data_IF_841696334943
#
_entry.id   IF_841696334943
#
_cell.length_a   1.000
_cell.length_b   1.000
_cell.length_c   1.000
_cell.angle_alpha   90.00
_cell.angle_beta   90.00
_cell.angle_gamma   90.00
#
_symmetry.space_group_name_H-M   'P 1'
#
loop_
_entity.id
_entity.type
_entity.pdbx_description
1 polymer ?
#
# COMPACT_ATOMS: atom_id res chain seq x y z
N UNK A 1 -11.58 -15.23 -1.45
CA UNK A 1 -10.19 -14.23 -1.42
C UNK A 1 -9.95 -13.80 -3.09
N UNK A 2 -9.79 -12.65 -3.09
CA UNK A 2 -9.91 -11.64 -4.28
C UNK A 2 -8.55 -11.09 -5.25
N UNK A 3 -8.54 -11.18 -6.22
CA UNK A 3 -7.58 -10.35 -6.94
C UNK A 3 -8.53 -8.86 -7.38
N UNK A 4 -7.95 -8.12 -8.18
CA UNK A 4 -8.25 -7.06 -8.50
C UNK A 4 -9.65 -7.57 -9.46
N UNK A 5 -11.10 -6.56 -9.06
CA UNK A 5 -12.25 -7.41 -10.15
C UNK A 5 -13.04 -5.77 -10.45
N UNK A 6 -13.00 -5.85 -11.90
CA UNK A 6 -13.60 -4.43 -12.27
C UNK A 6 -15.10 -4.54 -12.57
N UNK A 7 -15.99 -3.35 -12.32
CA UNK A 7 -17.37 -3.14 -12.08
C UNK A 7 -18.33 -4.14 -13.08
N UNK A 8 -17.52 -4.84 -14.01
CA UNK A 8 -18.33 -6.12 -14.97
C UNK A 8 -17.88 -7.01 -14.33
N UNK A 9 -17.36 -7.77 -13.03
CA UNK A 9 -16.89 -8.89 -12.46
C UNK A 9 -16.17 -9.65 -12.99
N UNK A 10 -15.01 -8.94 -13.90
CA UNK A 10 -13.83 -9.26 -14.65
C UNK A 10 -12.39 -9.23 -13.83
N UNK A 11 -11.90 -10.34 -13.35
CA UNK A 11 -10.78 -10.10 -12.44
C UNK A 11 -9.13 -10.02 -13.54
N UNK A 12 -8.50 -9.37 -12.85
CA UNK A 12 -7.21 -9.35 -13.40
C UNK A 12 -6.06 -10.23 -14.13
N UNK A 13 -5.77 -9.86 -15.29
CA UNK A 13 -5.26 -11.01 -15.82
C UNK A 13 -4.02 -11.73 -15.13
N UNK A 14 -4.37 -13.19 -14.78
CA UNK A 14 -3.34 -14.05 -14.27
C UNK A 14 -2.08 -14.45 -14.61
N UNK A 15 -1.67 -13.59 -16.32
CA UNK A 15 -0.20 -13.35 -16.43
C UNK A 15 -0.14 -12.38 -16.04
N UNK A 16 -0.45 -11.53 -15.37
CA UNK A 16 0.26 -10.30 -14.71
C UNK A 16 0.59 -10.69 -13.71
N UNK A 17 -0.22 -11.08 -12.56
CA UNK A 17 0.16 -12.09 -11.27
C UNK A 17 1.54 -12.72 -11.69
N UNK A 18 1.45 -13.87 -12.01
CA UNK A 18 2.45 -14.54 -12.38
C UNK A 18 3.81 -13.40 -12.96
N UNK A 19 4.01 -12.56 -13.84
CA UNK A 19 4.85 -11.50 -14.21
C UNK A 19 5.44 -11.25 -12.31
N UNK A 20 4.74 -10.66 -11.49
CA UNK A 20 5.52 -9.85 -10.56
C UNK A 20 5.00 -10.84 -9.39
N UNK A 21 4.70 -12.34 -9.43
CA UNK A 21 4.84 -13.46 -8.41
C UNK A 21 4.09 -13.29 -7.45
N UNK A 22 2.95 -13.01 -8.01
CA UNK A 22 1.65 -12.74 -7.16
C UNK A 22 0.98 -14.04 -6.67
N UNK A 23 0.22 -14.12 -5.84
CA UNK A 23 -0.45 -15.48 -4.99
C UNK A 23 -1.76 -14.85 -4.94
N UNK A 24 -2.69 -14.24 -5.84
CA UNK A 24 -3.95 -13.93 -5.91
C UNK A 24 -4.56 -14.81 -6.56
N UNK A 25 -5.66 -14.98 -6.31
CA UNK A 25 -6.77 -15.93 -7.52
C UNK A 25 -7.59 -15.25 -8.25
N UNK A 26 -8.44 -15.25 -9.27
CA UNK A 26 -9.84 -14.90 -9.11
C UNK A 26 -11.05 -15.60 -8.17
N UNK A 27 -11.36 -14.29 -7.46
CA UNK A 27 -12.90 -15.19 -6.80
C UNK A 27 -13.88 -14.90 -6.48
N UNK A 28 -15.08 -14.83 -7.44
CA UNK A 28 -16.37 -14.13 -7.61
C UNK A 28 -17.36 -14.92 -6.54
N UNK A 29 -16.87 -13.72 -4.98
CA UNK A 29 -17.66 -14.59 -3.59
C UNK A 29 -17.86 -13.09 -3.01
N UNK A 30 -19.01 -13.13 -2.43
CA UNK A 30 -19.21 -11.57 -1.75
C UNK A 30 -18.63 -11.64 -0.56
N UNK A 31 -18.12 -10.51 -0.06
CA UNK A 31 -18.05 -10.61 1.36
C UNK A 31 -16.33 -11.05 1.55
N UNK A 32 -15.41 -10.23 0.64
CA UNK A 32 -14.03 -10.67 0.03
C UNK A 32 -13.50 -9.54 0.79
N UNK A 33 -12.45 -9.75 1.31
CA UNK A 33 -11.18 -8.68 1.70
C UNK A 33 -10.54 -8.49 0.16
N UNK A 34 -9.75 -6.98 0.23
CA UNK A 34 -9.14 -6.97 -0.85
C UNK A 34 -7.79 -7.38 -1.16
N UNK A 35 -7.09 -7.59 -1.87
CA UNK A 35 -5.89 -7.90 -1.88
C UNK A 35 -4.99 -6.34 -2.26
N UNK A 36 -3.80 -6.56 -1.76
CA UNK A 36 -2.75 -5.74 -1.47
C UNK A 36 -2.11 -5.51 -3.17
N UNK A 37 -1.58 -4.59 -3.55
CA UNK A 37 -0.78 -4.44 -4.58
C UNK A 37 0.50 -4.67 -4.97
N UNK A 38 1.48 -4.45 -5.77
CA UNK A 38 2.97 -4.38 -6.46
C UNK A 38 2.87 -3.27 -7.02
N UNK A 39 4.24 -3.00 -6.83
CA UNK A 39 4.94 -1.36 -7.05
C UNK A 39 6.72 -2.19 -7.22
N UNK A 40 7.55 -2.05 -8.75
CA UNK A 40 8.67 -1.79 -8.30
C UNK A 40 8.96 -0.83 -9.19
N UNK A 41 10.55 -0.68 -9.22
CA UNK A 41 11.38 0.19 -9.94
C UNK A 41 12.65 -0.24 -10.03
N UNK A 42 13.27 0.55 -10.88
CA UNK A 42 14.94 0.51 -10.65
C UNK A 42 15.06 2.10 -10.23
N UNK A 43 16.47 2.57 -9.46
CA UNK A 43 16.74 3.35 -9.21
C UNK A 43 18.68 3.19 -8.75
N UNK A 44 19.18 4.16 -9.57
CA UNK A 44 20.52 4.19 -9.42
C UNK A 44 20.80 5.68 -8.30
N UNK A 45 21.26 5.56 -7.34
CA UNK A 45 21.92 6.30 -5.87
C UNK A 45 23.05 6.63 -6.05
N UNK A 46 23.55 8.08 -6.22
CA UNK A 46 24.79 8.13 -7.01
C UNK A 46 26.26 8.76 -5.39
N UNK A 47 25.62 8.50 -4.23
CA UNK A 47 25.93 8.27 -2.93
C UNK A 47 25.78 7.61 -2.12
N UNK A 48 26.31 7.00 -1.06
CA UNK A 48 25.51 6.72 0.07
C UNK A 48 24.20 7.20 0.98
N UNK A 49 23.18 6.18 0.57
CA UNK A 49 22.16 6.68 1.59
C UNK A 49 21.85 5.27 3.33
N UNK A 50 20.94 5.64 4.09
CA UNK A 50 20.16 5.03 4.79
C UNK A 50 18.71 4.68 4.31
N UNK A 51 18.41 3.71 4.04
CA UNK A 51 16.71 3.50 3.67
C UNK A 51 16.03 2.43 4.64
N UNK A 52 14.55 3.08 5.01
CA UNK A 52 14.10 2.54 5.89
C UNK A 52 12.82 1.57 5.07
N UNK A 53 12.76 0.29 5.73
CA UNK A 53 11.33 -0.14 5.12
C UNK A 53 10.43 -0.32 6.05
N UNK A 54 9.12 -0.24 5.75
CA UNK A 54 8.21 -0.73 6.54
C UNK A 54 7.12 -2.16 5.62
N UNK A 55 7.05 -3.06 6.20
CA UNK A 55 6.33 -4.03 5.61
C UNK A 55 5.18 -4.00 6.50
N UNK A 56 4.30 -4.07 5.33
CA UNK A 56 2.76 -3.72 5.59
C UNK A 56 2.13 -5.47 6.14
N UNK A 57 0.99 -5.22 7.27
CA UNK A 57 0.53 -6.18 7.68
C UNK A 57 -0.54 -6.72 7.15
N UNK A 58 -1.10 -7.57 6.66
CA UNK A 58 -2.14 -8.31 6.57
C UNK A 58 -3.65 -7.56 7.22
N UNK A 59 -4.16 -7.86 6.79
CA UNK A 59 -5.86 -7.29 7.62
C UNK A 59 -6.43 -8.32 7.80
N UNK A 60 -7.30 -8.24 9.26
CA UNK A 60 -7.75 -9.62 10.20
C UNK A 60 -9.48 -9.40 10.07
N UNK A 61 -10.02 -10.65 9.57
CA UNK A 61 -11.57 -10.97 9.72
C UNK A 61 -11.29 -11.79 11.05
N UNK A 62 -12.85 -10.84 11.46
CA UNK A 62 -13.00 -11.63 12.61
C UNK A 62 -13.76 -10.62 13.53
N UNK A 63 -14.15 -11.13 15.41
CA UNK A 63 -14.74 -10.50 16.21
C UNK A 63 -13.25 -10.13 17.05
N UNK A 64 -13.67 -9.20 18.47
CA UNK A 64 -12.98 -9.32 19.71
C UNK A 64 -13.94 -9.37 20.70
N UNK A 65 -15.36 -9.21 20.22
CA UNK A 65 -16.26 -8.69 21.21
C UNK A 65 -17.56 -9.54 20.49
N UNK A 66 -18.59 -10.32 21.70
CA UNK A 66 -19.97 -10.87 21.24
C UNK A 66 -20.77 -9.75 21.63
N UNK A 67 -20.64 -8.47 21.76
CA UNK A 67 -21.41 -7.61 21.70
C UNK A 67 -21.37 -6.72 20.32
N UNK A 68 -22.33 -6.39 19.64
CA UNK A 68 -22.58 -5.37 18.39
C UNK A 68 -22.68 -3.88 18.67
N UNK A 69 -21.37 -3.24 19.72
CA UNK A 69 -21.88 -2.10 20.21
C UNK A 69 -20.13 -1.04 19.70
N UNK A 70 -20.61 -0.01 18.90
CA UNK A 70 -19.32 0.48 18.53
C UNK A 70 -18.82 0.91 19.75
N UNK A 71 -17.47 0.35 19.95
CA UNK A 71 -16.64 0.69 20.67
C UNK A 71 -15.14 0.45 20.24
N UNK A 72 -14.54 1.52 20.20
CA UNK A 72 -13.08 1.62 19.61
C UNK A 72 -11.93 0.95 20.09
N UNK A 73 -11.88 0.46 21.04
CA UNK A 73 -10.89 -0.09 22.13
C UNK A 73 -11.26 -1.88 21.99
N UNK A 74 -12.17 -2.30 21.28
CA UNK A 74 -12.49 -3.53 20.85
C UNK A 74 -12.95 -3.62 19.25
N UNK A 75 -12.43 -2.88 18.43
CA UNK A 75 -12.40 -2.57 17.07
C UNK A 75 -11.30 -3.93 16.88
N UNK A 76 -11.74 -4.54 15.88
CA UNK A 76 -10.30 -5.68 14.68
C UNK A 76 -9.47 -4.94 14.42
N UNK A 77 -8.69 -4.75 14.87
CA UNK A 77 -7.33 -4.15 14.63
C UNK A 77 -6.88 -4.48 13.13
N UNK A 78 -6.45 -3.51 12.20
CA UNK A 78 -6.26 -4.28 10.71
C UNK A 78 -4.54 -4.17 10.76
N UNK A 79 -3.92 -4.28 9.80
CA UNK A 79 -2.59 -4.69 9.59
C UNK A 79 -1.53 -3.55 9.93
N UNK A 80 -0.48 -3.59 10.27
CA UNK A 80 0.79 -2.88 10.49
C UNK A 80 1.21 -1.77 9.53
N UNK A 81 1.08 -0.90 9.31
CA UNK A 81 1.98 0.47 8.69
C UNK A 81 0.23 1.39 7.94
N UNK A 82 -0.55 1.64 8.63
CA UNK A 82 -1.30 2.65 7.99
C UNK A 82 -2.90 1.98 7.96
N UNK A 83 -3.33 1.59 8.35
CA UNK A 83 -4.55 0.57 8.11
C UNK A 83 -5.68 1.18 8.97
N UNK A 84 -6.74 0.68 8.25
CA UNK A 84 -8.26 1.28 8.76
C UNK A 84 -8.45 -0.45 9.61
N UNK A 85 -9.11 -0.07 11.11
CA UNK A 85 -9.77 -0.47 11.88
C UNK A 85 -11.46 -1.18 11.13
N UNK A 86 -11.61 -1.96 11.67
CA UNK A 86 -13.24 -2.44 11.67
C UNK A 86 -13.71 -2.41 12.95
N UNK A 87 -15.01 -2.49 13.26
CA UNK A 87 -16.13 -2.34 14.25
C UNK A 87 -16.51 -4.06 14.21
N UNK A 88 -16.98 -4.13 15.23
CA UNK A 88 -17.66 -5.59 15.88
C UNK A 88 -18.43 -5.88 14.93
N UNK A 89 -18.94 -7.13 14.81
CA UNK A 89 -20.53 -7.24 14.38
C UNK A 89 -20.38 -8.87 14.95
N UNK A 90 -21.41 -9.31 15.97
CA UNK A 90 -21.90 -10.63 16.18
C UNK A 90 -23.35 -10.31 16.38
N UNK A 91 -24.08 -11.40 15.68
CA UNK A 91 -25.44 -11.93 15.72
C UNK A 91 -25.93 -12.91 16.20
N UNK A 92 -24.71 -13.78 15.29
CA UNK A 92 -24.97 -15.69 16.35
C UNK A 92 -23.68 -16.34 15.80
N UNK A 93 -23.21 -17.48 16.24
CA UNK A 93 -22.08 -18.03 16.04
C UNK A 93 -22.47 -18.63 14.64
N UNK A 94 -23.23 -18.34 14.26
CA UNK A 94 -23.13 -18.56 12.32
C UNK A 94 -23.35 -17.39 11.43
N UNK A 95 -23.16 -15.88 12.01
CA UNK A 95 -23.18 -14.88 11.83
C UNK A 95 -22.75 -13.80 12.49
N UNK A 96 -21.56 -13.48 11.97
CA UNK A 96 -20.04 -12.74 13.12
C UNK A 96 -19.09 -11.89 11.72
N UNK A 97 -18.62 -11.59 12.27
CA UNK A 97 -17.28 -10.67 11.92
C UNK A 97 -17.20 -9.71 11.30
N UNK A 98 -15.99 -9.31 11.20
CA UNK A 98 -15.80 -7.80 9.98
C UNK A 98 -14.38 -7.93 9.87
N UNK A 99 -14.02 -7.31 8.30
CA UNK A 99 -12.87 -7.30 7.96
C UNK A 99 -12.16 -5.75 8.39
N UNK A 100 -10.98 -6.13 8.60
CA UNK A 100 -10.08 -4.62 8.65
C UNK A 100 -8.96 -4.37 7.29
N UNK A 101 -8.41 -3.31 7.30
CA UNK A 101 -7.40 -2.95 6.46
C UNK A 101 -6.37 -3.91 6.59
N UNK A 102 -5.56 -4.00 5.25
CA UNK A 102 -4.33 -4.19 4.98
C UNK A 102 -2.88 -2.89 5.26
N UNK A 103 -2.36 -3.31 5.74
CA UNK A 103 -1.28 -2.06 5.64
C UNK A 103 -0.40 -1.69 4.21
N UNK A 104 0.16 -0.78 4.31
CA UNK A 104 1.11 -0.33 3.33
C UNK A 104 2.60 -0.90 3.55
N UNK A 105 3.08 -1.08 2.20
CA UNK A 105 4.86 -1.35 2.63
C UNK A 105 5.20 -0.65 1.58
N UNK A 106 6.39 -0.19 2.29
CA UNK A 106 6.84 1.39 1.28
C UNK A 106 8.31 1.57 1.94
N UNK A 107 9.29 2.29 1.16
CA UNK A 107 10.79 2.28 1.00
C UNK A 107 11.03 3.78 1.10
N UNK A 108 11.74 4.41 2.12
CA UNK A 108 11.87 5.36 2.67
C UNK A 108 13.11 5.95 2.80
N UNK A 109 14.00 7.26 2.32
CA UNK A 109 15.07 7.25 2.38
C UNK A 109 15.55 8.75 3.20
N UNK A 110 16.24 8.61 3.74
CA UNK A 110 17.61 9.72 4.60
C UNK A 110 16.66 9.62 6.02
N UNK A 111 15.25 9.58 6.16
CA UNK A 111 14.50 9.26 7.59
C UNK A 111 13.19 8.08 7.55
N UNK A 112 12.54 7.87 8.43
CA UNK A 112 11.72 6.98 8.81
C UNK A 112 10.16 7.53 8.96
N UNK A 113 10.06 8.49 8.29
CA UNK A 113 8.64 9.00 8.11
C UNK A 113 7.40 9.02 6.69
N UNK A 114 6.71 9.22 6.48
CA UNK A 114 5.76 9.38 5.69
C UNK A 114 6.37 10.56 4.30
N UNK A 115 6.63 11.90 4.89
CA UNK A 115 7.06 12.47 3.79
C UNK A 115 8.77 11.61 2.90
N UNK A 116 9.46 10.85 3.65
CA UNK A 116 10.19 10.73 3.03
C UNK A 116 9.99 9.13 2.07
N UNK A 117 8.60 8.65 1.75
CA UNK A 117 8.99 7.65 1.46
C UNK A 117 9.23 7.34 -0.18
N UNK A 118 9.48 7.00 -0.77
CA UNK A 118 10.47 6.56 -2.56
C UNK A 118 9.71 5.82 -3.08
N UNK A 119 8.98 5.20 -2.62
CA UNK A 119 7.57 3.98 -3.37
C UNK A 119 6.95 3.27 -2.01
N UNK A 120 5.81 3.27 -2.67
CA UNK A 120 4.82 2.03 -1.54
C UNK A 120 3.42 1.88 -2.67
N UNK A 121 3.99 0.49 -1.85
CA UNK A 121 2.45 -0.40 -2.62
C UNK A 121 1.44 -0.17 -2.00
N UNK A 122 0.44 -0.13 -2.17
CA UNK A 122 -0.94 -0.09 -1.99
C UNK A 122 -2.02 -0.88 -0.73
N UNK A 123 -2.37 -0.92 -0.09
CA UNK A 123 -2.47 -2.13 0.69
C UNK A 123 -4.50 -2.28 0.33
N UNK A 124 -4.75 -3.56 0.19
CA UNK A 124 -6.95 -4.01 0.35
C UNK A 124 -7.16 -3.48 1.71
N UNK A 125 -9.01 -3.15 1.24
CA UNK A 125 -9.36 -2.89 2.16
C UNK A 125 -10.39 -4.32 2.56
N UNK A 126 -10.89 -3.68 3.73
CA UNK A 126 -11.43 -5.26 4.56
C UNK A 126 -13.11 -5.17 4.02
N UNK A 127 -13.78 -6.44 4.63
CA UNK A 127 -15.06 -6.78 3.89
C UNK A 127 -15.65 -7.03 5.09
N UNK A 128 -17.37 -6.98 5.17
CA UNK A 128 -18.80 -7.78 5.90
C UNK A 128 -17.78 -8.87 6.02
N UNK A 129 -19.57 -9.40 6.45
CA UNK A 129 -19.91 -10.69 7.03
C UNK A 129 -20.02 -11.83 6.46
N UNK A 130 -20.86 -11.71 4.58
CA UNK A 130 -21.83 -12.39 4.26
C UNK A 130 -21.51 -13.34 2.90
N UNK A 131 -21.33 -14.28 2.95
CA UNK A 131 -20.75 -14.83 1.46
C UNK A 131 -21.68 -14.25 0.06
N UNK A 132 -22.64 -14.24 0.16
CA UNK A 132 -23.36 -13.86 -1.10
C UNK A 132 -22.89 -12.99 -2.29
N UNK A 133 -22.29 -13.72 -3.14
CA UNK A 133 -22.12 -12.63 -3.95
C UNK A 133 -22.97 -11.92 -5.15
N UNK A 134 -22.90 -10.71 -5.31
CA UNK A 134 -23.42 -9.73 -6.29
C UNK A 134 -25.41 -9.67 -5.83
N UNK A 135 -25.54 -9.55 -4.75
CA UNK A 135 -26.55 -9.77 -3.58
C UNK A 135 -26.57 -8.63 -2.97
N UNK A 136 -27.59 -8.49 -2.54
CA UNK A 136 -28.17 -7.04 -1.22
C UNK A 136 -26.78 -7.13 -0.20
N UNK A 137 -25.64 -8.28 0.11
CA UNK A 137 -25.19 -8.69 1.39
C UNK A 137 -23.49 -8.69 0.73
N UNK A 138 -22.92 -7.37 -0.23
CA UNK A 138 -21.95 -8.17 -0.66
C UNK A 138 -21.21 -6.83 -0.21
N UNK A 139 -20.68 -6.79 0.89
CA UNK A 139 -19.81 -5.68 0.86
C UNK A 139 -18.50 -6.15 0.74
N UNK A 140 -17.76 -6.41 -0.68
CA UNK A 140 -16.31 -6.62 -0.97
C UNK A 140 -15.88 -5.10 -0.79
N UNK A 141 -14.79 -5.90 -0.12
CA UNK A 141 -13.34 -4.65 -0.05
C UNK A 141 -12.69 -4.70 -1.27
N UNK A 142 -12.10 -3.30 -1.66
CA UNK A 142 -11.26 -2.63 -2.90
C UNK A 142 -9.63 -3.44 -2.63
N UNK A 143 -9.23 -3.51 -4.34
CA UNK A 143 -7.70 -3.85 -3.92
C UNK A 143 -7.00 -2.87 -4.06
N UNK A 144 -5.99 -3.01 -3.08
CA UNK A 144 -4.69 -2.03 -2.88
C UNK A 144 -4.19 -1.77 -4.18
N UNK A 145 -3.13 -1.08 -4.69
CA UNK A 145 -2.19 -1.21 -5.60
C UNK A 145 -2.62 0.16 -6.89
N UNK A 146 -1.68 -0.24 -7.70
CA UNK A 146 -1.84 0.90 -8.92
C UNK A 146 -1.77 2.27 -8.33
N UNK A 147 -1.22 3.06 -9.53
CA UNK A 147 -1.43 4.39 -9.06
C UNK A 147 -2.96 4.97 -8.59
N UNK A 148 -3.51 4.28 -8.91
CA UNK A 148 -5.47 4.65 -8.46
C UNK A 148 -5.94 3.34 -8.22
N UNK A 149 -6.49 3.47 -6.62
CA UNK A 149 -6.45 1.97 -6.35
C UNK A 149 -8.29 2.17 -6.84
N UNK A 150 -8.50 0.64 -6.25
CA UNK A 150 -10.18 0.41 -6.01
C UNK A 150 -10.91 0.39 -5.02
N UNK A 151 -12.29 1.17 -5.45
CA UNK A 151 -13.11 1.49 -4.17
C UNK A 151 -14.03 0.16 -3.65
N UNK A 152 -14.80 0.39 -3.33
CA UNK A 152 -15.33 -0.88 -2.02
C UNK A 152 -16.85 -1.14 -3.22
N UNK A 153 -17.58 -2.61 -2.78
CA UNK A 153 -18.58 -3.04 -3.00
C UNK A 153 -19.65 -2.58 -1.88
N UNK A 154 -20.91 -2.46 -2.19
CA UNK A 154 -22.03 -2.08 -1.30
C UNK A 154 -23.11 -2.94 -1.85
N UNK A 155 -23.60 -3.78 -1.29
CA UNK A 155 -24.92 -4.51 -2.10
C UNK A 155 -24.68 -4.81 -3.34
N UNK A 156 -22.91 -5.58 -3.47
CA UNK A 156 -22.87 -6.06 -4.60
C UNK A 156 -22.18 -4.95 -6.16
N UNK A 157 -22.32 -4.18 -5.84
CA UNK A 157 -22.53 -2.45 -6.40
C UNK A 157 -20.94 -1.80 -6.19
N UNK A 158 -20.27 -2.04 -7.31
CA UNK A 158 -18.73 -1.36 -7.01
C UNK A 158 -18.83 0.38 -6.54
N UNK A 159 -18.92 1.11 -5.66
CA UNK A 159 -18.19 2.41 -5.67
C UNK A 159 -17.13 2.57 -6.13
N UNK A 160 -17.13 3.58 -7.24
CA UNK A 160 -15.62 4.33 -7.41
C UNK A 160 -15.61 5.77 -7.49
N UNK A 161 -16.11 6.07 -6.54
CA UNK A 161 -16.28 7.89 -6.20
C UNK A 161 -15.29 8.11 -5.30
N UNK A 162 -15.09 7.40 -4.17
CA UNK A 162 -14.10 7.25 -3.25
C UNK A 162 -12.81 6.71 -3.59
N UNK A 163 -12.00 6.94 -4.73
CA UNK A 163 -10.71 6.20 -4.63
C UNK A 163 -9.39 6.60 -4.45
N UNK A 164 -8.57 5.92 -3.75
CA UNK A 164 -7.37 6.83 -3.29
C UNK A 164 -6.54 7.00 -4.72
N UNK A 165 -5.53 7.91 -4.83
CA UNK A 165 -4.49 7.82 -5.89
C UNK A 165 -3.42 8.96 -5.54
N UNK A 166 -2.86 9.28 -6.50
CA UNK A 166 -1.48 10.06 -6.10
C UNK A 166 -1.56 11.82 -4.85
N UNK A 167 -3.00 12.09 -5.21
CA UNK A 167 -3.12 13.17 -5.08
C UNK A 167 -4.82 13.14 -4.11
N UNK A 168 -5.02 12.23 -3.78
CA UNK A 168 -6.58 12.29 -3.52
C UNK A 168 -6.64 11.15 -2.41
N UNK A 169 -7.69 10.59 -1.28
CA UNK A 169 -7.38 10.04 -1.03
C UNK A 169 -7.81 10.28 0.32
N UNK A 170 -8.60 9.05 1.78
CA UNK A 170 -8.88 9.35 2.89
C UNK A 170 -7.90 10.31 3.67
N UNK A 171 -6.78 9.57 4.15
CA UNK A 171 -5.11 10.95 4.50
C UNK A 171 -3.82 9.81 4.08
N UNK A 172 -2.86 10.73 4.20
CA UNK A 172 -1.56 10.54 3.79
C UNK A 172 -1.11 9.71 4.63
N UNK A 173 -0.80 8.02 4.08
CA UNK A 173 -0.28 6.94 4.57
C UNK A 173 -1.27 6.21 5.12
N UNK A 174 -2.59 6.71 5.77
CA UNK A 174 -3.07 5.75 6.36
C UNK A 174 -4.77 5.63 5.63
N UNK A 175 -5.42 4.22 5.88
CA UNK A 175 -6.47 3.80 5.48
C UNK A 175 -7.60 4.66 6.41
N UNK A 176 -8.90 4.66 6.19
CA UNK A 176 -10.09 5.06 7.15
C UNK A 176 -10.35 4.18 7.90
N UNK A 177 -10.52 4.10 9.75
CA UNK A 177 -10.94 3.37 10.39
C UNK A 177 -12.56 2.75 9.66
N UNK A 178 -13.15 2.03 10.41
CA UNK A 178 -15.18 2.19 10.75
C UNK A 178 -15.29 3.20 11.53
N UNK A 179 -16.52 4.48 11.44
CA UNK A 179 -16.56 5.17 12.20
C UNK A 179 -18.48 5.27 12.63
N UNK A 180 -18.93 5.10 13.79
CA UNK A 180 -20.76 4.85 13.98
C UNK A 180 -21.47 5.94 12.99
N UNK A 181 -20.66 7.03 12.96
CA UNK A 181 -21.42 8.46 12.04
C UNK A 181 -20.82 8.48 11.48
N UNK A 182 -20.34 8.15 9.98
CA UNK A 182 -19.57 8.15 9.29
C UNK A 182 -18.26 8.93 9.13
N UNK A 183 -17.51 9.42 8.02
CA UNK A 183 -16.34 9.76 7.75
C UNK A 183 -16.12 11.07 8.90
N UNK A 184 -15.27 11.43 9.43
CA UNK A 184 -14.68 12.88 10.13
C UNK A 184 -14.01 13.65 8.28
N UNK A 185 -13.40 12.59 7.92
CA UNK A 185 -13.00 13.29 6.57
C UNK A 185 -13.98 13.67 5.79
N UNK A 186 -14.01 15.26 5.18
CA UNK A 186 -14.93 16.04 4.95
C UNK A 186 -15.03 15.07 3.21
N UNK A 187 -13.97 15.12 2.72
CA UNK A 187 -14.50 13.67 1.39
C UNK A 187 -15.01 12.35 1.88
N UNK A 188 -14.43 12.19 2.66
CA UNK A 188 -14.94 10.89 2.83
C UNK A 188 -16.79 10.60 2.57
N UNK A 189 -17.06 8.83 3.65
CA UNK A 189 -18.20 8.76 2.88
C UNK A 189 -19.04 9.30 4.61
N UNK A 190 -19.90 10.35 4.21
CA UNK A 190 -20.69 10.90 5.42
C UNK A 190 -21.67 10.41 6.21
N UNK A 191 -22.63 9.52 5.30
CA UNK A 191 -23.66 8.94 5.47
C UNK A 191 -23.49 7.24 6.08
N UNK A 192 -23.45 7.01 7.15
CA UNK A 192 -23.46 5.70 7.96
C UNK A 192 -24.27 5.11 7.72
N UNK A 193 -24.54 3.97 7.38
CA UNK A 193 -25.80 3.40 6.88
C UNK A 193 -25.65 1.59 7.88
N UNK A 194 -26.86 0.57 7.94
CA UNK A 194 -26.73 -0.76 8.30
C UNK A 194 -26.42 -0.99 9.85
N UNK A 195 -25.85 -2.04 10.01
CA UNK A 195 -25.40 -1.99 11.46
C UNK A 195 -24.21 -1.85 11.71
N UNK A 196 -23.97 -2.54 12.64
CA UNK A 196 -22.62 -2.31 13.44
C UNK A 196 -20.93 -2.83 12.96
N UNK A 197 -21.34 -3.66 11.57
CA UNK A 197 -20.38 -4.38 10.82
C UNK A 197 -19.51 -3.77 10.00
N UNK A 198 -19.25 -2.35 10.29
CA UNK A 198 -18.55 -1.33 9.39
C UNK A 198 -16.64 -2.25 9.59
N UNK A 199 -16.30 -1.76 8.19
CA UNK A 199 -15.19 -1.99 7.61
C UNK A 199 -13.76 -1.30 7.42
N UNK A 200 -12.56 -1.43 8.00
CA UNK A 200 -11.56 -0.64 7.30
C UNK A 200 -11.11 -0.63 6.60
N UNK A 201 -10.44 0.33 5.96
CA UNK A 201 -10.03 0.67 4.56
C UNK A 201 -8.57 0.23 4.28
N UNK A 202 -8.14 0.02 3.28
CA UNK A 202 -6.40 -0.38 3.09
C UNK A 202 -5.76 0.70 3.21
N UNK A 203 -4.40 0.68 3.07
CA UNK A 203 -3.56 2.07 3.63
C UNK A 203 -2.41 2.13 2.44
N UNK A 204 -1.99 3.25 2.11
CA UNK A 204 -0.82 3.47 0.28
C UNK A 204 -0.13 4.47 0.67
N UNK A 205 -0.06 5.09 -0.36
CA UNK A 205 0.36 6.86 -0.27
C UNK A 205 -0.52 7.92 0.26
N UNK A 206 -2.13 7.45 -0.44
CA UNK A 206 -3.37 8.25 0.44
C UNK A 206 -4.12 6.40 0.82
N UNK A 207 -4.04 6.55 2.29
CA UNK A 207 -5.64 4.80 2.37
C UNK A 207 -6.98 5.28 1.44
N UNK A 208 -7.64 3.97 1.43
CA UNK A 208 -8.39 4.20 0.77
C UNK A 208 -10.04 4.63 1.81
N UNK A 209 -11.10 5.13 1.63
CA UNK A 209 -12.11 5.34 2.59
C UNK A 209 -12.86 3.95 2.48
N UNK A 210 -13.43 4.53 3.79
CA UNK A 210 -14.16 3.24 4.25
C UNK A 210 -16.32 3.02 3.87
N UNK A 211 -16.70 2.85 3.74
CA UNK A 211 -18.15 2.71 3.30
C UNK A 211 -18.91 3.25 4.23
N UNK A 212 -18.60 3.09 5.79
CA UNK A 212 -19.47 3.45 7.09
C UNK A 212 -20.85 2.71 6.70
N UNK A 213 -20.89 1.43 5.99
CA UNK A 213 -21.94 0.68 5.30
C UNK A 213 -21.55 -0.42 6.64
N UNK A 214 -23.18 -1.48 7.30
CA UNK A 214 -23.08 -2.56 7.59
C UNK A 214 -22.96 -3.41 6.43
N UNK A 215 -24.18 -3.58 5.07
CA UNK A 215 -23.40 -4.14 4.29
C UNK A 215 -22.66 -3.92 3.39
N UNK A 216 -21.36 -3.27 3.68
CA UNK A 216 -20.10 -2.48 2.90
C UNK A 216 -18.89 -2.90 2.97
N UNK A 217 -18.28 -2.78 1.68
CA UNK A 217 -16.74 -3.14 2.24
C UNK A 217 -16.06 -1.79 2.11
N UNK A 218 -14.98 -1.87 2.06
CA UNK A 218 -13.90 -0.68 1.67
C UNK A 218 -12.82 -0.23 1.11
N UNK A 219 -12.19 0.69 0.85
CA UNK A 219 -11.36 0.81 -0.65
C UNK A 219 -10.60 0.56 -0.41
N UNK A 220 -9.41 0.57 -1.36
CA UNK A 220 -7.51 0.09 -0.84
C UNK A 220 -6.71 1.30 -1.06
N UNK A 221 -6.09 1.23 -0.77
CA UNK A 221 -5.02 2.41 -0.79
C UNK A 221 -3.76 2.60 -2.06
N UNK A 222 -3.68 3.28 -2.90
CA UNK A 222 -2.70 4.00 -3.73
C UNK A 222 -1.49 3.41 -3.48
N UNK A 223 -0.79 2.80 -4.30
CA UNK A 223 0.01 2.92 -4.88
C UNK A 223 0.87 4.26 -5.83
N UNK A 224 2.55 4.50 -5.06
CA UNK A 224 2.89 5.40 -5.75
C UNK A 224 4.62 5.38 -6.03
N UNK A 225 5.29 6.07 -6.53
CA UNK A 225 6.78 6.07 -6.36
C UNK A 225 7.18 7.43 -7.26
N UNK A 226 8.20 7.63 -6.25
CA UNK A 226 9.23 8.76 -7.04
C UNK A 226 9.92 8.90 -8.62
N UNK A 227 8.75 9.01 -9.39
CA UNK A 227 9.38 8.65 -11.16
C UNK A 227 9.63 10.21 -11.49
N UNK A 228 10.09 10.07 -12.51
CA UNK A 228 9.48 11.63 -13.78
C UNK A 228 8.25 11.52 -13.69
N UNK A 229 7.59 11.23 -14.51
CA UNK A 229 6.23 11.28 -14.00
C UNK A 229 5.27 11.05 -12.80
N UNK A 230 6.25 11.58 -11.88
CA UNK A 230 5.02 11.30 -10.46
C UNK A 230 4.32 12.76 -10.19
N UNK A 231 3.35 12.27 -9.96
CA UNK A 231 2.22 13.30 -9.18
C UNK A 231 2.92 13.67 -7.97
N UNK A 232 3.52 15.06 -7.73
CA UNK A 232 4.55 15.10 -6.00
C UNK A 232 3.07 16.48 -5.32
N UNK A 233 2.08 16.16 -4.50
CA UNK A 233 1.46 17.01 -4.03
C UNK A 233 2.39 18.05 -3.52
N UNK A 234 1.85 19.35 -3.46
CA UNK A 234 2.53 20.71 -3.21
C UNK A 234 2.11 21.44 -2.21
N UNK A 235 2.99 22.01 -1.32
CA UNK A 235 2.79 22.62 -0.33
C UNK A 235 2.81 21.47 0.63
N UNK A 236 1.91 21.60 1.80
CA UNK A 236 2.19 20.52 3.02
C UNK A 236 1.20 19.57 2.84
N UNK A 237 1.25 18.37 3.23
CA UNK A 237 0.57 16.76 2.76
C UNK A 237 0.47 16.51 4.17
N UNK A 238 -1.39 16.37 4.83
CA UNK A 238 -1.79 16.22 6.07
C UNK A 238 -1.87 14.56 6.15
N UNK A 239 -1.58 14.34 7.34
CA UNK A 239 -1.60 12.56 8.00
C UNK A 239 -2.42 12.73 8.91
N UNK A 240 -3.35 12.50 8.82
CA UNK A 240 -4.71 12.28 10.24
C UNK A 240 -4.51 10.95 10.63
N UNK A 241 -4.03 10.51 10.63
CA UNK A 241 -4.30 8.98 11.38
C UNK A 241 -5.35 7.93 10.95
N UNK A 242 -5.66 7.11 11.51
CA UNK A 242 -6.65 6.00 10.45
C UNK A 242 -8.27 6.44 11.39
N UNK A 243 -8.16 7.12 12.37
CA UNK A 243 -9.30 8.04 13.08
C UNK A 243 -9.56 9.73 12.79
N UNK A 244 -8.63 9.95 11.72
CA UNK A 244 -8.71 11.03 11.75
C UNK A 244 -8.30 12.16 12.78
N UNK A 245 -7.74 11.74 13.60
CA UNK A 245 -7.63 12.98 15.23
C UNK A 245 -5.99 13.04 15.47
N UNK A 246 -5.52 12.17 14.28
CA UNK A 246 -3.77 12.88 14.38
C UNK A 246 -3.52 13.76 13.39
N UNK A 247 -2.38 14.68 13.64
CA UNK A 247 -2.35 16.12 12.27
C UNK A 247 -1.12 16.37 12.60
N UNK A 248 -0.21 15.49 11.72
CA UNK A 248 1.07 16.09 11.04
C UNK A 248 0.93 16.54 9.74
N UNK A 249 1.72 17.33 9.83
CA UNK A 249 1.32 18.33 8.17
C UNK A 249 3.03 18.81 7.82
N UNK A 250 3.26 18.69 6.85
CA UNK A 250 4.71 18.72 6.50
C UNK A 250 4.91 18.55 4.71
N UNK A 251 5.60 19.58 4.13
CA UNK A 251 5.93 19.20 2.47
C UNK A 251 6.39 17.73 2.57
N UNK A 252 6.46 17.18 1.10
CA UNK A 252 6.79 15.91 0.51
C UNK A 252 8.35 16.27 0.56
N UNK A 253 9.29 15.41 1.31
CA UNK A 253 10.66 15.66 1.57
C UNK A 253 11.66 15.51 -0.15
N UNK A 254 11.37 14.97 -1.09
CA UNK A 254 12.44 14.99 -2.29
C UNK A 254 11.25 16.01 -3.75
N UNK A 255 12.24 15.90 -4.35
CA UNK A 255 12.13 17.21 -5.81
C UNK A 255 12.25 15.62 -6.59
N UNK A 256 11.96 16.24 -7.79
CA UNK A 256 12.66 15.79 -9.10
C UNK A 256 14.37 15.68 -9.22
N UNK A 257 14.60 16.70 -8.50
CA UNK A 257 16.41 16.90 -8.85
C UNK A 257 17.12 16.41 -7.70
N UNK A 258 16.57 16.03 -7.14
CA UNK A 258 17.58 15.51 -5.73
C UNK A 258 17.93 14.29 -6.20
N UNK A 259 17.87 13.53 -7.10
CA UNK A 259 18.53 12.48 -7.66
C UNK A 259 17.75 11.09 -7.21
N UNK A 260 16.83 10.42 -6.33
CA UNK A 260 15.78 9.64 -5.78
C UNK A 260 14.94 9.06 -7.10
N UNK A 261 15.04 9.05 -8.17
CA UNK A 261 14.11 8.88 -8.98
C UNK A 261 14.29 7.60 -9.94
N UNK A 262 12.68 6.97 -9.43
CA UNK A 262 13.37 5.65 -10.21
C UNK A 262 12.38 5.53 -11.48
N UNK A 263 13.52 4.78 -12.13
CA UNK A 263 12.75 4.50 -13.78
C UNK A 263 12.51 2.96 -13.81
N UNK A 264 11.80 2.85 -14.87
CA UNK A 264 10.86 1.19 -15.18
C UNK A 264 9.90 0.55 -13.86
N UNK A 265 9.16 2.06 -13.39
CA UNK A 265 7.97 1.95 -12.69
C UNK A 265 7.09 0.85 -13.25
N UNK A 266 6.95 -0.48 -12.61
CA UNK A 266 6.00 -0.97 -12.47
C UNK A 266 4.77 -1.47 -11.84
N UNK A 267 3.49 -1.12 -12.15
CA UNK A 267 2.08 -1.54 -11.04
C UNK A 267 1.31 -1.97 -10.94
N UNK A 268 0.57 -3.31 -10.73
CA UNK A 268 -0.47 -3.73 -10.46
C UNK A 268 -1.16 -3.94 -9.66
N UNK A 269 -2.32 -4.39 -9.12
CA UNK A 269 -3.54 -3.65 -7.93
C UNK A 269 -3.75 -5.33 -7.93
N UNK A 270 -3.89 -5.70 -6.49
CA UNK A 270 -4.98 -6.85 -6.26
C UNK A 270 -3.92 -7.93 -6.07
N UNK A 271 -2.60 -8.29 -6.72
CA UNK A 271 -2.11 -9.21 -6.81
C UNK A 271 -1.50 -10.04 -5.35
N UNK A 272 -1.29 -9.58 -3.97
CA UNK A 272 -0.75 -10.16 -3.02
C UNK A 272 -1.61 -10.09 -1.74
N UNK A 273 -1.50 -11.21 -1.04
CA UNK A 273 -2.44 -12.07 -0.24
C UNK A 273 -1.05 -12.11 0.70
N UNK A 274 -1.40 -11.37 2.22
CA UNK A 274 -0.60 -11.56 3.32
C UNK A 274 0.01 -10.74 3.59
N UNK A 275 0.75 -10.62 4.63
CA UNK A 275 2.11 -9.85 5.01
C UNK A 275 2.55 -9.18 3.78
N UNK A 276 2.97 -8.02 3.42
CA UNK A 276 4.01 -7.21 2.36
C UNK A 276 5.02 -7.67 2.62
N UNK A 277 5.53 -7.53 1.13
CA UNK A 277 6.79 -8.37 0.92
C UNK A 277 7.73 -6.99 0.11
N UNK A 278 8.71 -7.09 0.57
CA UNK A 278 10.40 -6.01 0.03
C UNK A 278 11.17 -6.83 -0.84
N UNK A 279 11.43 -7.02 -1.58
CA UNK A 279 12.82 -7.49 -2.83
C UNK A 279 13.62 -6.48 -3.15
N UNK A 280 14.92 -6.53 -3.09
CA UNK A 280 15.89 -5.95 -3.34
C UNK A 280 16.94 -6.09 -4.12
N UNK A 281 16.78 -6.01 -5.21
CA UNK A 281 17.87 -6.16 -5.97
C UNK A 281 18.91 -5.56 -6.27
N UNK A 282 20.08 -5.86 -5.99
CA UNK A 282 21.74 -4.92 -6.89
C UNK A 282 22.06 -5.15 -8.06
N UNK A 283 21.86 -4.30 -8.78
CA UNK A 283 22.07 -4.70 -10.48
C UNK A 283 23.53 -3.91 -10.11
N UNK A 284 24.39 -4.83 -10.85
CA UNK A 284 25.83 -4.66 -11.00
C UNK A 284 26.03 -3.19 -11.07
N UNK A 285 26.74 -2.67 -9.91
CA UNK A 285 27.31 -1.22 -10.67
C UNK A 285 28.78 -1.44 -11.25
N UNK A 286 28.33 -0.41 -12.23
CA UNK A 286 29.52 -0.60 -13.71
C UNK A 286 30.31 0.41 -12.47
N UNK A 287 31.26 0.05 -11.74
CA UNK A 287 32.70 1.06 -11.52
C UNK A 287 33.08 0.70 -12.62
N UNK A 288 32.64 1.81 -13.63
CA UNK A 288 34.39 2.22 -14.31
C UNK A 288 35.08 2.18 -13.58
N UNK A 289 36.46 1.41 -13.48
CA UNK A 289 37.45 2.09 -12.47
C UNK A 289 37.80 3.42 -13.30
N UNK A 290 37.81 4.67 -12.54
CA UNK A 290 38.29 5.81 -13.02
C UNK A 290 39.79 5.59 -13.27
N UNK A 291 40.29 6.23 -14.82
CA UNK A 291 41.77 5.86 -15.29
C UNK A 291 42.50 6.48 -14.32
N UNK A 292 42.25 6.89 -13.46
CA UNK A 292 43.15 7.21 -11.91
C UNK A 292 43.94 5.61 -11.39
N UNK A 293 42.57 4.74 -11.19
CA UNK A 293 42.89 3.56 -11.17
C UNK A 293 43.52 2.48 -11.67
N UNK A 294 43.29 2.73 -13.43
CA UNK A 294 44.39 2.01 -14.62
C UNK A 294 45.33 2.59 -14.10
N UNK A 295 45.82 3.76 -14.35
CA UNK A 295 46.90 4.82 -14.37
C UNK A 295 47.93 3.73 -13.28
N UNK A 296 47.58 3.74 -11.76
CA UNK A 296 48.14 3.75 -10.70
C UNK A 296 48.13 2.05 -10.53
N UNK A 297 47.14 0.97 -11.24
CA UNK A 297 47.82 -0.05 -11.70
C UNK A 297 49.09 -0.44 -12.90
N UNK A 298 48.98 0.45 -13.86
CA UNK A 298 50.26 0.44 -14.87
C UNK A 298 51.43 1.17 -14.39
N UNK A 299 51.50 2.11 -13.60
CA UNK A 299 52.65 2.56 -12.82
C UNK A 299 53.07 1.58 -11.64
N UNK A 300 52.38 0.81 -10.76
CA UNK A 300 53.31 -0.21 -10.37
C UNK A 300 53.95 -1.44 -10.70
N UNK A 301 53.11 -1.91 -12.03
CA UNK A 301 54.09 -2.90 -12.58
C UNK A 301 54.67 -2.21 -13.22
N UNK A 302 55.15 -1.20 -13.82
CA UNK A 302 56.57 -0.44 -14.81
C UNK A 302 57.48 -0.38 -13.93
N UNK A 303 57.17 0.11 -12.33
CA UNK A 303 58.18 0.46 -11.17
C UNK A 303 58.54 -1.39 -10.67
N UNK A 304 57.74 -2.24 -10.69
CA UNK A 304 58.14 -3.27 -10.59
C UNK A 304 59.22 -3.98 -11.60
N UNK A 305 58.70 -4.00 -12.46
CA UNK A 305 59.41 -4.29 -14.20
C UNK A 305 61.00 -3.58 -13.80
N UNK A 306 61.10 -2.01 -13.41
CA UNK A 306 62.59 -1.22 -12.95
C UNK A 306 63.20 -2.24 -12.03
N UNK A 307 62.68 -2.59 -10.86
CA UNK A 307 63.21 -3.14 -9.86
C UNK A 307 63.52 -4.18 -10.32
N UNK A 308 63.38 -5.14 -11.03
CA UNK A 308 63.70 -6.64 -11.55
C UNK A 308 64.69 -6.41 -12.06
N UNK A 309 65.35 -5.55 -13.21
CA UNK A 309 66.61 -5.36 -14.08
C UNK A 309 67.36 -4.24 -13.24
N UNK A 310 67.52 -3.80 -12.32
CA UNK A 310 68.77 -3.24 -11.62
C UNK A 310 69.28 -4.10 -10.28
N UNK A 311 68.67 -5.53 -10.47
CA UNK A 311 68.86 -6.74 -9.38
C UNK A 311 69.70 -7.51 -10.03
N UNK A 312 70.33 -7.34 -11.39
CA UNK A 312 71.14 -7.96 -12.23
C UNK A 312 71.77 -7.40 -12.96
N UNK A 313 72.56 -6.21 -12.71
CA UNK A 313 73.28 -5.25 -13.08
C UNK A 313 74.65 -5.52 -12.53
#
# INVERSE_FOLDING_TARGET
MSAHIDKNGKCINDALIAIANGNTKCNLVGSRGGAGGYISGIIKLSHRITAFATIGGQGIYGITSTFSTYDCDKMVKGGYGGRGYASNFFDSYSNYGSGSGGGQTAVKFLSNDLWHRVIVAGAGGGSDNIYSYGNTDDGSGGSGGDFTAQGFWVDGVLNSEKIANSTFGFTFGAGESAQQNGSKNPNGVQEARGASDKVGAGSGWFGGFSSHNGDGGSGGGSSWALSANAVIPQGNIDAKGSFFEENESHPYSFSLDDGYIFSDVKTYPGIWKGNGRLVITILDSIIYPSCVSINRSHFSYFLLFILFFETHS
#
